data_IF_246825263208
#
_entry.id   IF_246825263208
#
_cell.length_a   1.000
_cell.length_b   1.000
_cell.length_c   1.000
_cell.angle_alpha   90.00
_cell.angle_beta   90.00
_cell.angle_gamma   90.00
#
_symmetry.space_group_name_H-M   'P 1'
#
loop_
_entity.id
_entity.type
_entity.pdbx_description
1 polymer ?
#
# COMPACT_ATOMS: atom_id res chain seq x y z
N UNK A 1 6.88 11.70 -10.97
CA UNK A 1 5.47 10.64 -10.55
C UNK A 1 5.55 10.59 -8.90
N UNK A 2 4.82 11.22 -8.29
CA UNK A 2 4.71 11.09 -6.62
C UNK A 2 3.71 10.64 -5.89
N UNK A 3 3.38 9.33 -5.22
CA UNK A 3 2.39 9.05 -4.96
C UNK A 3 2.97 9.14 -3.19
N UNK A 4 2.33 9.79 -2.66
CA UNK A 4 3.19 9.68 -0.69
C UNK A 4 1.76 9.03 0.08
N UNK A 5 2.41 8.97 1.08
CA UNK A 5 1.65 9.33 2.70
C UNK A 5 1.74 10.49 2.92
N UNK A 6 0.30 11.22 3.65
CA UNK A 6 0.67 11.79 4.80
C UNK A 6 1.70 11.14 6.25
N UNK A 7 1.93 12.13 6.82
CA UNK A 7 2.24 11.38 8.29
C UNK A 7 1.38 10.50 9.07
N UNK A 8 0.01 10.98 9.38
CA UNK A 8 -0.51 10.31 9.86
C UNK A 8 -0.99 8.91 9.38
N UNK A 9 -0.91 8.88 8.06
CA UNK A 9 -1.07 7.25 7.17
C UNK A 9 0.28 6.50 7.10
N UNK A 10 1.26 6.94 7.37
CA UNK A 10 2.54 6.17 7.46
C UNK A 10 2.34 5.62 8.60
N UNK A 11 2.36 6.51 9.76
CA UNK A 11 2.21 5.96 11.44
C UNK A 11 0.88 4.63 11.79
N UNK A 12 -0.29 5.10 10.93
CA UNK A 12 -1.50 4.25 11.37
C UNK A 12 -1.00 2.99 10.21
N UNK A 13 -0.66 2.77 9.01
CA UNK A 13 0.46 1.54 8.37
C UNK A 13 1.27 0.67 8.99
N UNK A 14 2.18 1.11 9.77
CA UNK A 14 3.32 1.07 10.93
C UNK A 14 2.36 0.63 11.89
N UNK A 15 1.73 0.91 12.56
CA UNK A 15 0.41 0.70 13.74
C UNK A 15 0.10 -0.90 13.41
N UNK A 16 -0.14 -0.70 12.06
CA UNK A 16 -1.08 -2.21 11.30
C UNK A 16 -0.08 -3.66 11.30
N UNK A 17 1.13 -2.89 10.45
CA UNK A 17 1.99 -3.73 10.32
C UNK A 17 2.80 -4.68 11.75
N UNK A 18 2.71 -3.84 12.45
CA UNK A 18 3.39 -4.26 13.74
C UNK A 18 2.27 -4.91 14.70
N UNK A 19 0.88 -4.77 15.02
CA UNK A 19 -0.09 -5.31 14.89
C UNK A 19 -0.48 -6.87 14.31
N UNK A 20 -0.01 -6.80 13.17
CA UNK A 20 -0.23 -8.21 12.04
C UNK A 20 0.99 -8.94 12.43
N UNK A 21 2.37 -8.47 13.08
CA UNK A 21 3.30 -9.23 13.41
C UNK A 21 4.26 -9.26 11.91
N UNK A 22 3.71 -9.02 10.69
CA UNK A 22 4.48 -9.55 9.62
C UNK A 22 4.17 -8.76 8.07
N UNK A 23 4.65 -8.69 7.16
CA UNK A 23 4.55 -8.06 6.05
C UNK A 23 5.91 -6.52 5.68
N UNK A 24 6.38 -6.58 5.04
CA UNK A 24 7.18 -5.59 4.47
C UNK A 24 6.21 -4.37 4.17
N UNK A 25 5.20 -4.32 4.18
CA UNK A 25 4.78 -2.85 3.62
C UNK A 25 3.03 -2.80 3.12
N UNK A 26 2.65 -2.03 2.37
CA UNK A 26 1.16 -1.67 1.67
C UNK A 26 1.63 -1.78 -0.02
N UNK A 27 0.81 -2.22 -0.73
CA UNK A 27 0.72 -2.23 -2.03
C UNK A 27 -0.71 -1.14 -2.41
N UNK A 28 -0.36 -0.69 -2.98
CA UNK A 28 -1.53 0.21 -3.82
C UNK A 28 -2.07 -0.17 -5.30
N UNK A 29 -3.33 -0.84 -4.99
CA UNK A 29 -3.08 -1.11 -6.98
C UNK A 29 -5.49 -0.31 -7.20
N UNK A 30 -5.22 -0.64 -8.26
CA UNK A 30 -6.49 -0.29 -9.07
C UNK A 30 -7.72 -1.58 -9.23
N UNK A 31 -8.73 -1.75 -9.20
CA UNK A 31 -9.13 -2.62 -9.67
C UNK A 31 -10.58 -2.12 -10.65
N UNK A 32 -11.55 -3.44 -11.67
CA UNK A 32 -12.56 -2.76 -12.09
C UNK A 32 -13.26 -2.69 -10.87
N UNK A 33 -14.11 -1.80 -11.18
CA UNK A 33 -16.21 -1.68 -10.19
C UNK A 33 -16.67 -0.97 -11.28
N UNK A 34 -17.68 -2.17 -10.90
CA UNK A 34 -18.87 -1.78 -11.88
C UNK A 34 -18.85 -1.62 -13.79
N UNK A 35 -19.46 -1.06 -14.39
CA UNK A 35 -19.79 -1.45 -15.56
C UNK A 35 -18.63 -0.48 -16.11
N UNK A 36 -18.00 0.42 -15.53
CA UNK A 36 -16.66 1.72 -16.62
C UNK A 36 -16.05 1.45 -15.20
N UNK A 37 -15.95 1.66 -13.83
CA UNK A 37 -15.47 2.17 -12.60
C UNK A 37 -13.95 1.71 -12.56
N UNK A 38 -13.25 1.99 -12.02
CA UNK A 38 -12.36 1.87 -11.22
C UNK A 38 -12.36 2.03 -9.84
N UNK A 39 -11.41 1.59 -8.66
CA UNK A 39 -11.82 1.36 -7.24
C UNK A 39 -10.33 1.05 -6.65
N UNK A 40 -9.19 2.20 -6.16
CA UNK A 40 -8.31 1.73 -5.35
C UNK A 40 -8.47 0.44 -4.49
N UNK A 41 -7.52 -0.07 -4.34
CA UNK A 41 -7.16 -1.30 -3.01
C UNK A 41 -6.35 -0.72 -2.11
N UNK A 42 -6.00 -1.25 -0.75
CA UNK A 42 -4.92 -1.55 -0.25
C UNK A 42 -4.57 -2.73 0.27
N UNK A 43 -3.50 -3.15 0.19
CA UNK A 43 -3.19 -4.26 0.66
C UNK A 43 -1.54 -4.49 1.30
N UNK A 44 -1.97 -5.29 2.51
CA UNK A 44 -0.89 -5.57 3.36
C UNK A 44 0.12 -7.02 2.03
N UNK A 45 1.43 -6.25 2.08
CA UNK A 45 2.52 -7.11 1.46
C UNK A 45 3.51 -8.07 2.62
N UNK A 46 3.29 -8.76 2.01
CA UNK A 46 4.41 -9.98 2.74
C UNK A 46 5.83 -10.22 1.53
N UNK A 47 5.14 -9.57 -0.09
CA UNK A 47 6.43 -10.29 -0.61
C UNK A 47 6.59 -9.76 -1.75
N UNK A 48 7.75 -8.86 -2.64
CA UNK A 48 7.21 -8.20 -3.46
C UNK A 48 7.01 -9.11 -5.16
N UNK A 49 6.29 -8.14 -5.70
CA UNK A 49 6.37 -8.88 -7.58
C UNK A 49 7.36 -8.34 -7.94
N UNK A 50 7.99 -8.40 -8.91
CA UNK A 50 8.91 -8.23 -10.00
C UNK A 50 8.22 -6.74 -10.78
N UNK A 51 6.97 -6.38 -10.77
CA UNK A 51 6.21 -5.64 -11.59
C UNK A 51 5.97 -4.63 -10.62
N UNK A 52 5.99 -4.92 -8.74
CA UNK A 52 6.08 -3.32 -8.58
C UNK A 52 6.91 -2.62 -8.41
N UNK A 53 6.54 -1.20 -8.17
CA UNK A 53 7.51 0.06 -8.13
C UNK A 53 7.52 0.35 -6.65
N UNK A 54 8.34 0.06 -6.27
CA UNK A 54 8.72 0.17 -4.67
C UNK A 54 9.27 2.26 -4.77
N UNK A 55 8.06 2.23 -3.69
CA UNK A 55 8.40 3.97 -2.95
C UNK A 55 8.42 3.69 -1.81
N UNK A 56 9.68 4.60 -1.26
CA UNK A 56 10.06 4.60 0.05
C UNK A 56 9.62 5.97 0.58
N UNK A 57 8.59 5.95 1.17
CA UNK A 57 8.36 7.41 1.86
C UNK A 57 7.96 7.72 3.43
N UNK A 58 8.50 7.76 4.24
CA UNK A 58 8.64 8.00 5.64
C UNK A 58 9.70 6.84 6.28
N UNK A 59 10.42 5.81 5.82
CA UNK A 59 11.16 5.35 6.22
C UNK A 59 10.72 3.94 6.21
#
# INVERSE_FOLDING_TARGET
MSITLTEKAAQRVKAFLDNRGKGIGLRLGVKTSGCSGLAYVLEFVDVLNEEDLVLNNMG
#
